data_IF_897862993419
#
_entry.id   IF_897862993419
#
_cell.length_a   1.000
_cell.length_b   1.000
_cell.length_c   1.000
_cell.angle_alpha   90.00
_cell.angle_beta   90.00
_cell.angle_gamma   90.00
#
_symmetry.space_group_name_H-M   'P 1'
#
loop_
_entity.id
_entity.type
_entity.pdbx_description
1 polymer ?
#
# COMPACT_ATOMS: atom_id res chain seq x y z
N UNK A 1 67.11 -65.18 -10.51
CA UNK A 1 65.59 -65.93 -10.10
C UNK A 1 65.04 -64.52 -9.99
N UNK A 2 65.33 -63.46 -9.35
CA UNK A 2 64.38 -62.21 -8.75
C UNK A 2 64.00 -61.07 -9.11
N UNK A 3 64.53 -61.21 -10.85
CA UNK A 3 63.94 -60.85 -12.07
C UNK A 3 62.53 -61.16 -12.84
N UNK A 4 62.03 -62.32 -12.25
CA UNK A 4 60.89 -62.95 -12.99
C UNK A 4 59.80 -62.81 -11.38
N UNK A 5 59.88 -62.80 -10.80
CA UNK A 5 59.17 -62.37 -9.77
C UNK A 5 58.61 -61.40 -9.97
N UNK A 6 59.76 -60.25 -9.52
CA UNK A 6 59.41 -58.57 -9.88
C UNK A 6 58.66 -58.47 -10.78
N UNK A 7 58.89 -59.14 -12.16
CA UNK A 7 57.90 -58.72 -13.39
C UNK A 7 56.43 -59.16 -13.16
N UNK A 8 56.49 -60.27 -12.37
CA UNK A 8 54.67 -60.97 -12.03
C UNK A 8 54.27 -60.03 -10.75
N UNK A 9 54.63 -59.84 -10.00
CA UNK A 9 54.36 -58.32 -9.36
C UNK A 9 53.79 -57.49 -9.79
N UNK A 10 54.72 -56.76 -10.59
CA UNK A 10 54.44 -55.37 -11.33
C UNK A 10 53.48 -55.91 -12.05
N UNK A 11 52.89 -56.72 -12.65
CA UNK A 11 52.30 -57.02 -13.72
C UNK A 11 50.61 -57.19 -12.82
N UNK A 12 50.88 -58.01 -12.19
CA UNK A 12 49.52 -57.81 -10.47
C UNK A 12 49.25 -57.03 -10.34
N UNK A 13 50.05 -55.98 -9.94
CA UNK A 13 49.55 -54.76 -9.52
C UNK A 13 49.29 -53.51 -10.41
N UNK A 14 49.38 -53.78 -12.08
CA UNK A 14 49.30 -52.71 -12.92
C UNK A 14 47.83 -53.33 -13.10
N UNK A 15 47.17 -54.83 -13.73
CA UNK A 15 46.01 -55.16 -13.83
C UNK A 15 45.49 -55.18 -12.48
N UNK A 16 45.61 -54.88 -11.50
CA UNK A 16 44.58 -54.90 -10.04
C UNK A 16 44.24 -53.25 -10.64
N UNK A 17 45.15 -52.37 -10.41
CA UNK A 17 45.09 -51.16 -10.97
C UNK A 17 44.02 -50.08 -11.75
N UNK A 18 44.16 -51.34 -13.06
CA UNK A 18 43.63 -50.70 -14.47
C UNK A 18 41.73 -51.38 -14.16
N UNK A 19 42.05 -52.64 -13.26
CA UNK A 19 40.23 -52.64 -12.97
C UNK A 19 39.48 -51.85 -12.50
N UNK A 20 40.60 -51.47 -11.10
CA UNK A 20 40.08 -50.50 -10.28
C UNK A 20 39.59 -49.51 -10.90
N UNK A 21 40.30 -48.94 -12.09
CA UNK A 21 40.45 -47.49 -12.42
C UNK A 21 38.45 -47.93 -13.32
N UNK A 22 38.58 -48.58 -14.03
CA UNK A 22 37.60 -49.14 -15.06
C UNK A 22 36.35 -49.45 -14.23
N UNK A 23 36.38 -49.80 -12.96
CA UNK A 23 35.12 -50.12 -12.16
C UNK A 23 34.93 -48.63 -11.73
N UNK A 24 35.48 -47.88 -11.15
CA UNK A 24 35.24 -46.37 -11.00
C UNK A 24 34.70 -45.19 -12.21
N UNK A 25 35.59 -45.97 -12.99
CA UNK A 25 34.32 -45.36 -14.35
C UNK A 25 33.46 -45.25 -14.78
N UNK A 26 32.97 -46.75 -14.66
CA UNK A 26 31.42 -47.04 -14.89
C UNK A 26 30.97 -46.72 -13.85
N UNK A 27 31.07 -46.54 -12.50
CA UNK A 27 30.40 -46.14 -11.26
C UNK A 27 30.40 -44.40 -11.78
N UNK A 28 30.95 -43.79 -11.75
CA UNK A 28 31.12 -42.56 -12.10
C UNK A 28 30.20 -41.94 -13.46
N UNK A 29 30.62 -43.15 -14.18
CA UNK A 29 29.37 -42.50 -15.70
C UNK A 29 27.66 -42.94 -15.08
N UNK A 30 27.31 -43.86 -14.36
CA UNK A 30 26.14 -44.62 -13.77
C UNK A 30 25.86 -43.28 -12.98
N UNK A 31 26.36 -42.93 -12.46
CA UNK A 31 25.76 -41.49 -11.07
C UNK A 31 25.39 -40.47 -11.91
N UNK A 32 26.89 -40.28 -13.06
CA UNK A 32 26.30 -39.16 -14.05
C UNK A 32 24.72 -38.97 -15.26
N UNK A 33 25.03 -40.19 -15.52
CA UNK A 33 23.02 -40.46 -16.01
C UNK A 33 22.14 -40.37 -14.85
N UNK A 34 22.48 -40.98 -13.97
CA UNK A 34 21.35 -41.06 -12.39
C UNK A 34 21.34 -39.34 -12.60
N UNK A 35 22.40 -38.99 -12.44
CA UNK A 35 22.15 -37.50 -11.72
C UNK A 35 21.39 -35.95 -13.03
N UNK A 36 21.78 -36.87 -14.56
CA UNK A 36 20.83 -36.07 -15.74
C UNK A 36 20.04 -36.02 -15.83
N UNK A 37 19.65 -37.47 -15.51
CA UNK A 37 18.25 -37.86 -15.71
C UNK A 37 16.89 -37.05 -14.29
N UNK A 38 17.27 -37.12 -12.92
CA UNK A 38 17.30 -36.38 -11.58
C UNK A 38 16.88 -35.02 -12.04
N UNK A 39 17.51 -34.46 -12.77
CA UNK A 39 17.56 -32.79 -13.26
C UNK A 39 16.94 -32.65 -14.42
N UNK A 40 16.74 -33.52 -15.33
CA UNK A 40 15.50 -33.28 -16.21
C UNK A 40 14.54 -33.42 -15.97
N UNK A 41 13.69 -35.04 -14.75
CA UNK A 41 12.92 -34.32 -14.26
C UNK A 41 12.31 -33.51 -13.07
N UNK A 42 13.43 -32.57 -12.41
CA UNK A 42 12.87 -32.15 -12.20
C UNK A 42 12.89 -30.61 -12.65
N UNK A 43 13.62 -30.31 -13.65
CA UNK A 43 12.93 -29.24 -14.69
C UNK A 43 12.02 -28.88 -15.36
N UNK A 44 11.16 -30.42 -15.85
CA UNK A 44 10.03 -30.76 -16.03
C UNK A 44 8.77 -30.32 -15.60
N UNK A 45 9.24 -31.04 -14.17
CA UNK A 45 7.96 -30.78 -13.45
C UNK A 45 7.99 -29.37 -12.75
N UNK A 46 9.15 -28.47 -12.61
CA UNK A 46 9.37 -27.35 -12.21
C UNK A 46 8.18 -26.48 -13.73
N UNK A 47 8.41 -26.89 -15.02
CA UNK A 47 7.68 -26.64 -15.95
C UNK A 47 6.57 -26.45 -15.95
N UNK A 48 6.26 -27.57 -15.77
CA UNK A 48 4.61 -27.81 -15.71
C UNK A 48 3.82 -27.31 -14.62
N UNK A 49 4.70 -26.96 -13.21
CA UNK A 49 4.17 -26.37 -12.05
C UNK A 49 4.10 -24.55 -12.63
N UNK A 50 5.02 -24.26 -13.30
CA UNK A 50 4.97 -23.04 -13.59
C UNK A 50 3.73 -22.57 -15.09
N UNK A 51 3.87 -23.25 -15.78
CA UNK A 51 2.74 -23.62 -16.59
C UNK A 51 1.35 -23.28 -16.27
N UNK A 52 1.01 -24.06 -15.13
CA UNK A 52 -0.04 -24.45 -14.14
C UNK A 52 -0.40 -23.24 -13.47
N UNK A 53 0.67 -22.61 -12.96
CA UNK A 53 0.42 -21.50 -12.22
C UNK A 53 0.18 -19.86 -13.11
N UNK A 54 0.93 -20.05 -14.14
CA UNK A 54 0.69 -19.20 -15.05
C UNK A 54 -0.89 -19.06 -15.55
N UNK A 55 -1.53 -20.46 -16.05
CA UNK A 55 -2.89 -20.37 -16.11
C UNK A 55 -3.60 -20.36 -15.28
N UNK A 56 -3.27 -20.74 -14.22
CA UNK A 56 -4.64 -20.38 -12.91
C UNK A 56 -4.33 -18.42 -12.70
N UNK A 57 -3.05 -17.92 -12.70
CA UNK A 57 -2.99 -16.72 -12.19
C UNK A 57 -3.55 -15.97 -13.56
N UNK A 58 -3.89 -16.56 -14.57
CA UNK A 58 -4.38 -15.81 -16.01
C UNK A 58 -5.90 -15.71 -15.84
N UNK A 59 -6.66 -17.02 -15.21
CA UNK A 59 -8.05 -16.95 -15.11
C UNK A 59 -8.36 -16.40 -14.42
N UNK A 60 -8.00 -15.89 -13.33
CA UNK A 60 -7.59 -15.32 -11.72
C UNK A 60 -8.18 -13.60 -12.60
N UNK A 61 -7.27 -13.32 -13.34
CA UNK A 61 -6.79 -11.87 -13.82
C UNK A 61 -8.21 -11.93 -15.17
N UNK A 62 -8.56 -13.16 -16.23
CA UNK A 62 -9.83 -12.68 -16.17
C UNK A 62 -11.30 -12.74 -15.83
N UNK A 63 -11.22 -13.07 -14.86
CA UNK A 63 -12.32 -13.15 -13.97
C UNK A 63 -12.02 -12.08 -13.20
N UNK A 64 -11.36 -11.48 -12.46
CA UNK A 64 -11.44 -10.05 -12.10
C UNK A 64 -11.35 -8.86 -12.92
N UNK A 65 -11.31 -9.05 -14.33
CA UNK A 65 -11.64 -8.13 -15.68
C UNK A 65 -13.18 -8.14 -15.62
N UNK A 66 -13.49 -8.90 -15.82
CA UNK A 66 -15.15 -9.45 -15.93
C UNK A 66 -15.74 -9.01 -14.55
N UNK A 67 -15.19 -9.03 -13.49
CA UNK A 67 -16.12 -8.21 -12.60
C UNK A 67 -15.86 -6.91 -12.92
N UNK A 68 -14.46 -6.40 -12.52
CA UNK A 68 -14.34 -4.61 -13.19
C UNK A 68 -15.19 -4.17 -14.12
N UNK A 69 -15.46 -5.06 -14.76
CA UNK A 69 -16.37 -4.26 -16.32
C UNK A 69 -18.02 -4.49 -15.29
N UNK A 70 -18.49 -5.67 -14.68
CA UNK A 70 -19.52 -5.60 -14.74
C UNK A 70 -20.03 -4.70 -13.72
N UNK A 71 -18.86 -4.62 -12.59
CA UNK A 71 -18.98 -3.42 -11.32
C UNK A 71 -18.94 -2.09 -11.87
N UNK A 72 -18.47 -1.43 -13.17
CA UNK A 72 -18.04 -0.47 -14.03
C UNK A 72 -19.56 -0.50 -14.87
N UNK A 73 -19.96 -1.27 -14.99
CA UNK A 73 -21.69 -1.07 -15.80
C UNK A 73 -22.85 -0.70 -14.99
N UNK A 74 -22.53 -1.61 -13.45
CA UNK A 74 -23.58 -1.16 -12.71
C UNK A 74 -22.87 0.46 -11.57
N UNK A 75 -22.07 1.14 -11.67
CA UNK A 75 -21.43 2.08 -11.50
C UNK A 75 -22.82 2.92 -12.39
N UNK A 76 -22.26 2.81 -13.82
CA UNK A 76 -22.89 3.72 -14.76
C UNK A 76 -24.30 3.68 -15.36
N UNK A 77 -25.06 2.63 -14.82
CA UNK A 77 -26.45 2.38 -14.43
C UNK A 77 -27.02 3.01 -13.48
N UNK A 78 -26.30 3.16 -12.63
CA UNK A 78 -27.02 4.17 -10.96
C UNK A 78 -26.47 5.85 -11.46
N UNK A 79 -25.54 5.75 -12.03
CA UNK A 79 -25.52 7.24 -12.18
C UNK A 79 -26.94 7.70 -13.45
N UNK A 80 -26.88 6.70 -14.43
CA UNK A 80 -27.95 7.47 -14.98
C UNK A 80 -29.29 7.39 -14.01
N UNK A 81 -29.89 6.57 -12.87
CA UNK A 81 -30.79 6.29 -12.55
C UNK A 81 -30.69 7.53 -11.56
N UNK A 82 -29.87 8.20 -10.91
CA UNK A 82 -29.79 9.00 -10.34
C UNK A 82 -29.28 10.78 -11.05
N UNK A 83 -29.52 10.39 -12.24
CA UNK A 83 -29.53 11.61 -13.67
C UNK A 83 -31.05 12.61 -13.36
N UNK A 84 -32.09 11.75 -13.05
CA UNK A 84 -33.47 12.43 -12.44
C UNK A 84 -33.70 13.52 -11.00
N UNK A 85 -32.48 13.73 -9.96
CA UNK A 85 -32.19 14.13 -8.59
C UNK A 85 -31.36 15.08 -9.36
N UNK A 86 -32.08 16.34 -9.72
CA UNK A 86 -31.34 17.59 -9.95
C UNK A 86 -29.60 17.53 -8.98
N UNK A 87 -28.73 17.22 -9.42
CA UNK A 87 -27.33 17.08 -8.85
C UNK A 87 -27.09 18.36 -8.61
N UNK A 88 -27.08 19.07 -7.10
CA UNK A 88 -26.78 20.27 -6.99
C UNK A 88 -25.28 19.62 -7.39
N UNK A 89 -25.04 20.76 -8.12
CA UNK A 89 -23.10 21.01 -8.33
C UNK A 89 -22.27 21.10 -7.28
N UNK A 90 -21.33 20.08 -6.91
CA UNK A 90 -20.82 20.69 -5.96
C UNK A 90 -19.75 21.45 -6.49
N UNK A 91 -19.63 22.98 -5.90
CA UNK A 91 -18.70 24.05 -6.06
C UNK A 91 -17.62 23.83 -5.71
N UNK A 92 -16.85 24.43 -6.71
CA UNK A 92 -15.16 24.62 -6.47
C UNK A 92 -14.68 25.29 -5.16
N UNK A 93 -16.05 25.66 -4.51
CA UNK A 93 -15.98 26.66 -3.51
C UNK A 93 -15.88 25.82 -2.11
N UNK A 94 -17.11 25.24 -2.14
CA UNK A 94 -17.01 23.52 -1.02
C UNK A 94 -16.02 22.64 -1.10
N UNK A 95 -15.34 22.26 -2.29
CA UNK A 95 -14.16 21.37 -2.28
C UNK A 95 -13.33 22.19 -1.94
N UNK A 96 -12.67 23.45 -1.79
CA UNK A 96 -11.71 23.95 -1.64
C UNK A 96 -11.95 24.17 0.42
N UNK A 97 -13.03 24.51 0.43
CA UNK A 97 -13.93 24.39 2.04
C UNK A 97 -13.47 23.53 2.76
N UNK A 98 -13.70 22.15 2.35
CA UNK A 98 -13.77 20.42 2.76
C UNK A 98 -11.74 20.27 2.82
N UNK A 99 -11.82 20.55 1.47
CA UNK A 99 -9.71 20.56 1.75
C UNK A 99 -8.72 21.22 2.66
N UNK A 100 -9.16 22.47 2.66
CA UNK A 100 -8.53 23.64 3.51
C UNK A 100 -8.66 22.98 5.17
N UNK A 101 -9.72 22.95 5.77
CA UNK A 101 -10.37 22.16 6.85
C UNK A 101 -9.48 20.70 7.05
N UNK A 102 -9.66 19.80 6.00
CA UNK A 102 -8.97 18.72 6.20
C UNK A 102 -7.10 18.98 6.17
N UNK A 103 -6.51 20.05 5.61
CA UNK A 103 -5.21 20.48 5.94
C UNK A 103 -5.01 20.59 7.62
N UNK A 104 -5.68 21.70 8.09
CA UNK A 104 -5.72 22.07 9.24
C UNK A 104 -5.94 21.26 10.42
N UNK A 105 -7.42 20.16 10.31
CA UNK A 105 -7.25 19.53 10.61
C UNK A 105 -6.51 18.38 11.52
N UNK A 106 -5.30 17.88 10.39
CA UNK A 106 -4.38 17.11 10.37
C UNK A 106 -2.65 17.74 10.92
N UNK A 107 -3.06 19.30 11.09
CA UNK A 107 -1.61 20.00 11.45
C UNK A 107 -1.84 20.37 13.05
N UNK A 108 -0.94 19.14 13.85
CA UNK A 108 -1.08 19.19 14.88
C UNK A 108 0.18 20.11 15.48
N UNK A 109 0.63 21.02 14.72
CA UNK A 109 1.64 22.11 15.20
C UNK A 109 0.99 23.04 15.32
N UNK A 110 -0.28 23.32 15.06
CA UNK A 110 -0.88 24.71 15.04
C UNK A 110 -1.58 24.64 16.61
N UNK A 111 -1.30 26.09 17.15
CA UNK A 111 -1.78 26.58 18.37
C UNK A 111 -3.56 26.32 18.19
N UNK A 112 -3.93 26.31 19.39
CA UNK A 112 -5.44 26.34 19.27
C UNK A 112 -5.89 27.93 18.60
N UNK A 113 -4.96 28.89 19.10
CA UNK A 113 -5.43 30.46 18.72
C UNK A 113 -5.24 30.40 17.24
N UNK A 114 -4.23 29.76 16.61
CA UNK A 114 -3.94 29.82 15.12
C UNK A 114 -4.79 28.83 14.50
N UNK A 115 -5.25 27.92 15.08
CA UNK A 115 -6.34 26.94 14.39
C UNK A 115 -7.65 27.51 14.42
N UNK A 116 -8.16 28.38 15.14
CA UNK A 116 -9.37 29.16 15.44
C UNK A 116 -9.69 30.51 14.57
N UNK A 117 -8.43 30.78 14.37
CA UNK A 117 -8.39 32.32 13.76
C UNK A 117 -8.37 31.54 12.15
N UNK A 118 -7.98 30.37 11.83
CA UNK A 118 -7.76 29.76 10.22
C UNK A 118 -9.25 29.23 9.88
N UNK A 119 -9.68 28.91 10.94
CA UNK A 119 -11.05 27.69 10.67
C UNK A 119 -12.11 28.46 10.81
N UNK A 120 -12.17 29.76 11.75
CA UNK A 120 -13.02 30.63 11.90
C UNK A 120 -14.39 30.79 10.33
N UNK A 121 -13.85 30.66 9.16
CA UNK A 121 -14.57 30.99 8.13
C UNK A 121 -14.92 29.57 7.17
N UNK A 122 -14.20 28.75 8.04
CA UNK A 122 -14.36 27.80 6.82
C UNK A 122 -15.58 26.78 7.79
N UNK A 123 -15.08 26.88 8.94
CA UNK A 123 -15.67 25.68 9.92
C UNK A 123 -16.87 26.49 10.50
N UNK A 124 -17.92 25.90 11.63
CA UNK A 124 -18.75 26.09 12.77
C UNK A 124 -17.84 26.13 14.03
N UNK A 125 -18.14 27.19 14.71
CA UNK A 125 -17.26 27.20 16.46
C UNK A 125 -17.30 25.68 17.16
N UNK A 126 -18.24 25.03 17.09
CA UNK A 126 -18.84 23.28 17.27
C UNK A 126 -17.51 22.60 16.94
N UNK A 127 -17.44 22.90 15.89
CA UNK A 127 -15.83 21.87 15.22
C UNK A 127 -14.71 22.13 15.48
N UNK A 128 -14.49 23.46 15.45
CA UNK A 128 -13.02 24.07 16.22
C UNK A 128 -12.87 23.66 17.64
N UNK A 129 -13.97 23.78 18.00
CA UNK A 129 -13.89 23.32 20.07
C UNK A 129 -14.15 21.28 19.67
N UNK A 130 -14.73 21.02 18.91
CA UNK A 130 -14.41 19.52 18.49
C UNK A 130 -13.02 19.22 18.50
N UNK A 131 -11.57 19.74 17.53
CA UNK A 131 -11.13 19.69 16.91
C UNK A 131 -9.77 19.88 17.55
N UNK A 132 -10.20 20.83 18.52
CA UNK A 132 -9.12 21.84 19.72
C UNK A 132 -10.17 22.13 21.36
N UNK A 133 -10.24 21.21 21.85
CA UNK A 133 -10.96 21.45 23.28
C UNK A 133 -10.53 22.13 23.96
N UNK A 134 -10.80 23.01 25.09
CA UNK A 134 -10.41 24.27 25.85
C UNK A 134 -9.64 23.66 26.90
N UNK A 135 -9.88 22.77 27.21
CA UNK A 135 -9.19 21.69 28.63
C UNK A 135 -8.40 21.01 27.92
N UNK A 136 -7.60 21.00 26.92
CA UNK A 136 -6.34 20.51 26.32
C UNK A 136 -5.34 21.96 26.56
N UNK A 137 -5.32 22.13 27.80
CA UNK A 137 -4.11 22.83 28.74
C UNK A 137 -2.56 22.35 28.63
N UNK A 138 -2.87 21.35 27.99
CA UNK A 138 -1.02 20.65 28.00
C UNK A 138 -0.58 21.53 26.65
N UNK A 139 0.33 22.35 27.40
CA UNK A 139 1.18 23.33 26.72
C UNK A 139 2.04 22.06 25.58
N UNK A 140 1.99 22.32 24.22
CA UNK A 140 2.28 21.84 23.42
C UNK A 140 3.86 22.29 23.49
N UNK A 141 4.28 22.25 24.12
CA UNK A 141 5.58 22.36 24.49
C UNK A 141 6.67 21.27 24.23
N UNK A 142 6.33 20.15 24.49
CA UNK A 142 6.89 18.83 23.44
C UNK A 142 6.58 19.02 21.87
N UNK A 143 5.65 20.01 21.71
CA UNK A 143 5.84 19.65 19.92
C UNK A 143 6.47 20.31 19.34
N UNK A 144 7.55 21.09 20.32
CA UNK A 144 7.76 22.25 19.18
C UNK A 144 9.29 21.11 18.82
N UNK A 145 9.57 19.93 18.68
CA UNK A 145 10.37 19.06 18.61
C UNK A 145 10.19 18.40 17.56
N UNK A 146 8.88 18.43 17.10
CA UNK A 146 8.24 17.77 15.74
C UNK A 146 8.41 18.72 14.54
N UNK A 147 8.86 18.39 13.22
CA UNK A 147 8.78 18.90 11.97
C UNK A 147 7.20 18.07 11.53
N UNK A 148 6.50 19.11 11.14
CA UNK A 148 5.57 18.58 9.81
C UNK A 148 5.77 18.69 8.59
N UNK A 149 5.14 18.03 7.62
CA UNK A 149 5.29 18.73 6.14
C UNK A 149 4.00 18.09 5.58
N UNK A 150 3.24 18.55 5.17
CA UNK A 150 1.44 18.25 4.20
C UNK A 150 2.49 17.90 3.16
N UNK A 151 1.60 16.80 2.75
CA UNK A 151 1.88 16.19 1.19
C UNK A 151 0.54 16.69 0.57
N UNK A 152 0.36 15.90 -0.64
CA UNK A 152 -0.61 15.47 -1.51
C UNK A 152 -2.41 15.57 -0.36
N UNK A 153 -2.77 16.46 -0.94
CA UNK A 153 -4.39 16.25 -0.44
C UNK A 153 -5.52 16.18 -1.61
N UNK A 154 -6.28 15.42 -1.44
CA UNK A 154 -7.18 14.52 -2.47
C UNK A 154 -8.90 14.79 -1.80
N UNK A 155 -9.88 15.54 -2.33
CA UNK A 155 -10.87 15.75 -2.09
C UNK A 155 -11.70 15.44 -2.53
N UNK A 156 -12.75 14.24 -2.32
CA UNK A 156 -13.91 13.78 -2.90
C UNK A 156 -15.18 14.09 -2.81
N UNK A 157 -15.87 14.41 -3.22
CA UNK A 157 -17.29 14.41 -2.74
C UNK A 157 -18.12 13.70 -2.71
N UNK A 158 -19.37 13.19 -1.67
CA UNK A 158 -19.97 12.18 -1.65
C UNK A 158 -21.47 12.57 -1.87
N UNK A 159 -22.02 11.50 -2.69
CA UNK A 159 -23.24 12.09 -2.90
C UNK A 159 -24.06 12.49 -1.78
N UNK A 160 -24.90 13.65 -1.32
CA UNK A 160 -25.44 13.62 -0.29
C UNK A 160 -27.28 13.14 -0.64
N UNK A 161 -28.01 13.02 0.32
CA UNK A 161 -29.37 13.02 0.03
C UNK A 161 -30.39 13.82 0.42
N UNK A 162 -29.26 14.56 1.83
CA UNK A 162 -29.90 15.91 2.12
C UNK A 162 -29.68 17.08 1.56
N UNK A 163 -30.91 17.81 1.26
CA UNK A 163 -30.73 19.29 0.74
C UNK A 163 -29.83 19.92 1.87
N UNK A 164 -28.87 21.04 1.16
CA UNK A 164 -28.56 22.20 2.09
C UNK A 164 -27.04 21.20 2.50
N UNK A 165 -26.77 20.27 2.40
CA UNK A 165 -25.73 19.17 3.21
C UNK A 165 -25.13 18.24 2.40
N UNK A 166 -23.54 18.88 2.46
CA UNK A 166 -22.58 18.10 1.48
C UNK A 166 -21.51 17.14 2.46
N UNK A 167 -21.05 16.15 1.54
CA UNK A 167 -20.24 15.11 2.54
C UNK A 167 -19.11 14.98 1.77
N UNK A 168 -17.69 15.33 2.28
CA UNK A 168 -16.48 15.04 1.25
C UNK A 168 -15.86 13.79 2.13
N UNK A 169 -14.65 13.48 1.59
CA UNK A 169 -13.67 12.41 1.93
C UNK A 169 -13.06 13.34 1.22
N UNK A 170 -11.44 13.15 2.53
CA UNK A 170 -10.57 14.42 2.11
C UNK A 170 -9.35 13.37 2.87
N UNK A 171 -8.47 12.91 1.93
CA UNK A 171 -6.89 11.90 2.19
C UNK A 171 -6.00 13.41 2.38
N UNK A 172 -5.06 13.02 3.48
CA UNK A 172 -4.33 13.98 3.69
C UNK A 172 -3.03 13.44 4.00
N UNK A 173 -1.60 13.35 3.00
CA UNK A 173 -0.51 12.50 2.81
C UNK A 173 0.14 13.67 3.94
N UNK A 174 0.97 13.13 4.72
CA UNK A 174 1.64 14.33 5.29
C UNK A 174 3.30 13.39 5.69
N UNK A 175 3.94 14.37 6.32
CA UNK A 175 4.97 13.55 6.99
C UNK A 175 5.99 14.07 8.69
N UNK A 176 6.06 13.06 8.94
CA UNK A 176 5.91 13.78 10.96
C UNK A 176 7.75 13.27 11.08
N UNK A 177 8.07 14.09 11.52
CA UNK A 177 9.59 13.67 11.89
C UNK A 177 10.14 14.57 13.10
N UNK A 178 11.19 13.72 14.15
CA UNK A 178 11.55 14.50 15.15
C UNK A 178 13.42 14.70 14.77
N UNK A 179 13.43 16.21 14.77
CA UNK A 179 14.23 16.47 14.52
C UNK A 179 15.75 16.08 15.93
N UNK A 180 15.48 15.97 16.40
CA UNK A 180 15.82 15.63 17.80
C UNK A 180 16.68 14.38 18.09
N UNK A 181 16.26 13.12 16.89
CA UNK A 181 16.21 11.93 16.82
C UNK A 181 17.03 11.63 15.62
N UNK A 182 18.60 11.96 15.11
CA UNK A 182 19.64 12.38 13.93
C UNK A 182 18.66 10.89 13.15
N UNK A 183 18.85 9.90 13.61
CA UNK A 183 18.85 8.53 12.93
C UNK A 183 17.56 7.60 12.94
N UNK A 184 16.50 8.36 13.44
CA UNK A 184 14.97 8.40 12.66
C UNK A 184 14.55 8.81 11.92
N UNK A 185 14.48 8.38 10.40
CA UNK A 185 13.53 8.67 9.45
C UNK A 185 12.24 9.24 9.22
N UNK A 186 12.16 10.78 9.02
CA UNK A 186 10.72 10.99 9.05
C UNK A 186 9.58 9.99 8.26
N UNK A 187 8.48 9.80 9.00
CA UNK A 187 7.25 9.01 8.72
C UNK A 187 6.21 9.30 7.70
N UNK A 188 5.87 8.78 6.93
CA UNK A 188 4.65 8.77 5.96
C UNK A 188 3.63 8.62 6.66
N UNK A 189 3.07 9.71 6.31
CA UNK A 189 1.28 9.20 7.17
C UNK A 189 0.43 9.57 6.16
N UNK A 190 -0.30 8.78 6.01
CA UNK A 190 -1.77 8.72 5.09
C UNK A 190 -3.26 8.89 6.04
N UNK A 191 -3.64 9.90 6.47
CA UNK A 191 -4.38 11.18 7.10
C UNK A 191 -5.96 10.47 6.10
N UNK A 192 -6.92 10.06 6.87
CA UNK A 192 -8.09 10.91 5.85
C UNK A 192 -9.59 10.90 6.73
N UNK A 193 -9.93 11.55 6.85
CA UNK A 193 -11.38 12.06 7.29
C UNK A 193 -12.42 12.59 6.52
N UNK A 194 -13.53 12.22 7.46
CA UNK A 194 -15.15 12.54 5.97
C UNK A 194 -15.44 13.95 7.16
N UNK A 195 -15.97 15.03 5.93
CA UNK A 195 -16.18 16.78 6.68
C UNK A 195 -18.03 16.34 6.45
N UNK A 196 -18.76 17.14 6.57
CA UNK A 196 -19.58 17.29 6.72
C UNK A 196 -20.45 18.92 6.22
N UNK A 197 -20.37 19.70 5.31
CA UNK A 197 -20.86 20.89 5.00
C UNK A 197 -22.10 21.36 4.87
N UNK A 198 -22.48 22.14 5.48
CA UNK A 198 -23.90 23.13 5.45
C UNK A 198 -23.78 24.46 5.21
N UNK A 199 -24.98 24.85 4.85
CA UNK A 199 -24.90 26.51 4.38
C UNK A 199 -25.40 27.20 6.28
N UNK A 200 -24.42 27.72 6.28
CA UNK A 200 -24.39 28.56 7.54
C UNK A 200 -24.36 30.02 7.50
N UNK A 201 -25.27 30.89 7.60
CA UNK A 201 -25.13 32.75 7.35
C UNK A 201 -25.26 32.90 5.89
N UNK A 202 -25.67 31.84 4.80
CA UNK A 202 -25.20 32.21 3.95
C UNK A 202 -23.72 31.28 2.88
N UNK A 203 -22.97 31.15 3.67
CA UNK A 203 -22.08 30.52 3.70
C UNK A 203 -21.71 29.20 3.92
N UNK A 204 -21.01 28.16 3.03
CA UNK A 204 -20.70 26.77 3.28
C UNK A 204 -19.72 26.49 4.09
N UNK A 205 -19.80 25.72 5.27
CA UNK A 205 -19.41 25.55 6.57
C UNK A 205 -19.09 24.29 7.03
N UNK A 206 -18.11 23.62 7.21
CA UNK A 206 -17.74 22.39 7.85
C UNK A 206 -18.82 22.53 9.48
N UNK A 207 -19.81 21.54 8.98
CA UNK A 207 -20.48 21.30 10.30
C UNK A 207 -20.27 20.11 11.68
N UNK A 208 -19.76 19.12 10.68
CA UNK A 208 -19.04 17.73 11.86
C UNK A 208 -18.05 17.28 10.65
N UNK A 209 -16.96 16.66 11.37
CA UNK A 209 -15.96 15.65 10.93
C UNK A 209 -15.77 14.34 11.52
N UNK A 210 -15.27 13.41 11.39
CA UNK A 210 -14.51 12.40 12.02
C UNK A 210 -13.35 11.53 10.98
N UNK A 211 -12.36 10.72 11.78
CA UNK A 211 -10.98 11.03 11.17
C UNK A 211 -11.41 9.12 11.27
N UNK A 212 -10.57 8.81 9.98
CA UNK A 212 -10.89 7.26 9.70
C UNK A 212 -9.11 6.93 9.06
N UNK A 213 -8.67 5.37 9.47
CA UNK A 213 -7.40 5.06 9.67
C UNK A 213 -7.79 4.00 7.70
N UNK A 214 -6.48 4.59 7.09
CA UNK A 214 -6.58 3.81 5.99
C UNK A 214 -6.16 2.95 5.82
#
# INVERSE_FOLDING_TARGET
MENKTLKIVLTAVISVSLIGNIALFWQLKEEQETNTFKIEEVAKNASEKLKKNSSEAQAKIDKLNQTINEKNQEIDQLKQQDGTKAKEEVTEAQRKTAEEFGKLAIDKLLSRNELTEKLKDVATQEVIDKLSPADDDHQHDDYGSYSFTLGDVQTYAQTSSVKEEQNFVVFVDYTIGNPQFKDVKPQKIKGGLTVTEKQVDGQWKVTDFSYFTR
#
